data_IF_697217075934
#
_entry.id   IF_697217075934
#
_cell.length_a   1.000
_cell.length_b   1.000
_cell.length_c   1.000
_cell.angle_alpha   90.00
_cell.angle_beta   90.00
_cell.angle_gamma   90.00
#
_symmetry.space_group_name_H-M   'P 1'
#
loop_
_entity.id
_entity.type
_entity.pdbx_description
1 polymer ?
#
# COMPACT_ATOMS: atom_id res chain seq x y z
N UNK A 1 -6.00 0.58 3.99
CA UNK A 1 -4.87 0.53 3.79
C UNK A 1 -3.93 -0.77 3.71
N UNK A 2 -3.53 -1.26 2.39
CA UNK A 2 -2.54 -2.37 2.34
C UNK A 2 -1.29 -1.73 1.52
N UNK A 3 -0.22 -2.01 2.48
CA UNK A 3 1.21 -1.33 2.13
C UNK A 3 1.71 -2.74 2.08
N UNK A 4 2.38 -2.98 0.59
CA UNK A 4 3.52 -4.52 0.47
C UNK A 4 4.62 -3.85 0.54
N UNK A 5 5.66 -4.90 0.94
CA UNK A 5 7.20 -4.37 1.48
C UNK A 5 7.46 -3.00 1.95
N UNK A 6 7.14 -3.13 3.26
CA UNK A 6 7.59 -1.83 4.16
C UNK A 6 8.85 -1.60 4.09
N UNK A 7 10.15 -2.90 4.46
CA UNK A 7 11.36 -1.98 3.90
C UNK A 7 11.54 -0.84 2.61
N UNK A 8 10.86 -1.47 1.46
CA UNK A 8 11.06 -0.34 0.20
C UNK A 8 10.48 0.87 0.12
N UNK A 9 9.16 0.64 1.02
CA UNK A 9 8.68 2.30 1.46
C UNK A 9 9.21 3.20 2.49
N UNK A 10 9.88 2.47 3.20
CA UNK A 10 10.85 3.13 4.51
C UNK A 10 11.64 3.65 3.52
N UNK A 11 12.76 2.79 2.89
CA UNK A 11 13.73 3.59 2.53
C UNK A 11 13.67 4.67 1.07
N UNK A 12 11.94 4.50 0.33
CA UNK A 12 11.87 5.81 -0.38
C UNK A 12 11.44 6.78 0.29
N UNK A 13 10.78 6.63 1.18
CA UNK A 13 9.91 7.69 2.10
C UNK A 13 10.76 8.58 3.34
N UNK A 14 11.22 7.83 3.83
CA UNK A 14 11.95 7.54 5.08
C UNK A 14 12.88 9.49 4.86
N UNK A 15 13.68 8.69 4.29
CA UNK A 15 15.15 9.31 4.26
C UNK A 15 15.53 10.74 2.68
N UNK A 16 14.43 10.91 2.05
CA UNK A 16 14.21 11.77 1.17
C UNK A 16 13.56 13.03 1.89
N UNK A 17 14.28 13.92 1.98
CA UNK A 17 13.47 15.14 2.36
C UNK A 17 12.60 15.82 2.28
N UNK A 18 11.70 15.68 0.66
CA UNK A 18 10.51 15.97 0.09
C UNK A 18 9.53 14.68 0.35
N UNK A 19 9.54 13.64 0.84
CA UNK A 19 8.67 12.56 0.76
C UNK A 19 8.93 12.33 2.60
N UNK A 20 9.65 12.89 3.06
CA UNK A 20 9.50 12.54 4.76
C UNK A 20 8.18 12.89 5.39
N UNK A 21 7.26 13.80 4.90
CA UNK A 21 6.05 14.49 5.35
C UNK A 21 5.21 13.35 5.48
N UNK A 22 5.11 12.54 4.35
CA UNK A 22 4.50 11.75 4.18
C UNK A 22 4.37 10.03 4.67
N UNK A 23 5.40 10.14 5.03
CA UNK A 23 6.00 9.38 5.98
C UNK A 23 5.53 9.34 7.50
N UNK A 24 5.52 10.71 7.56
CA UNK A 24 5.24 10.98 9.30
C UNK A 24 3.33 11.00 9.16
N UNK A 25 2.37 11.53 8.04
CA UNK A 25 1.20 11.13 7.79
C UNK A 25 0.95 9.63 7.82
N UNK A 26 1.73 8.81 7.20
CA UNK A 26 1.55 6.79 7.57
C UNK A 26 1.65 6.93 9.10
N UNK A 27 2.72 7.09 9.69
CA UNK A 27 2.97 6.98 10.97
C UNK A 27 2.10 7.34 11.86
N UNK A 28 1.12 8.97 11.62
CA UNK A 28 0.15 9.21 12.45
C UNK A 28 -1.24 8.15 12.06
N UNK A 29 -1.68 8.01 10.80
CA UNK A 29 -2.24 6.80 10.34
C UNK A 29 -2.65 5.64 10.85
N UNK A 30 -1.25 5.24 11.08
CA UNK A 30 -1.19 3.89 11.75
C UNK A 30 -1.40 3.72 13.38
N UNK A 31 -1.10 5.23 13.91
CA UNK A 31 -1.26 5.17 15.33
C UNK A 31 -2.49 6.02 15.97
N UNK A 32 -3.68 6.59 14.84
CA UNK A 32 -4.30 7.45 15.27
C UNK A 32 -5.65 6.85 14.77
N UNK A 33 -5.75 6.23 13.13
CA UNK A 33 -6.43 5.72 12.57
C UNK A 33 -7.16 4.69 12.84
N UNK A 34 -7.03 3.65 14.02
CA UNK A 34 -7.59 2.99 14.05
C UNK A 34 -9.33 2.96 14.75
N UNK A 35 -9.62 4.35 15.64
CA UNK A 35 -10.79 4.61 15.52
C UNK A 35 -11.46 5.80 14.97
N UNK A 36 -10.85 5.93 13.94
CA UNK A 36 -11.56 6.22 13.01
C UNK A 36 -11.92 5.56 11.77
N UNK A 37 -11.98 3.94 11.52
CA UNK A 37 -12.41 3.10 10.43
C UNK A 37 -11.20 2.55 10.09
N UNK A 38 -9.85 3.25 10.08
CA UNK A 38 -8.70 3.05 9.15
C UNK A 38 -8.06 1.63 9.44
N UNK A 39 -7.96 0.80 9.36
CA UNK A 39 -7.34 -0.54 9.08
C UNK A 39 -6.07 -0.71 7.94
N UNK A 40 -5.07 -1.28 8.40
CA UNK A 40 -4.28 -1.22 8.07
C UNK A 40 -3.32 -2.13 7.50
N UNK A 41 -2.71 -3.24 6.66
CA UNK A 41 -1.88 -4.89 6.67
C UNK A 41 -0.85 -4.45 6.31
N UNK A 42 0.29 -4.57 6.63
CA UNK A 42 1.30 -4.33 6.16
C UNK A 42 2.24 -5.71 5.97
N UNK A 43 2.82 -5.77 5.18
CA UNK A 43 3.77 -6.84 5.11
C UNK A 43 5.57 -6.41 4.73
N UNK A 44 6.39 -7.71 5.50
CA UNK A 44 7.79 -7.12 5.51
C UNK A 44 8.42 -8.57 5.07
N UNK A 45 9.50 -8.69 4.34
CA UNK A 45 10.20 -9.91 3.70
C UNK A 45 11.12 -10.16 5.14
N UNK A 46 11.60 -9.57 6.30
CA UNK A 46 12.11 -10.08 6.88
C UNK A 46 12.11 -9.62 8.36
N UNK A 47 11.93 -9.89 9.87
CA UNK A 47 11.49 -9.49 11.21
C UNK A 47 12.64 -8.24 11.55
N UNK A 48 13.51 -7.58 11.18
CA UNK A 48 13.75 -6.66 11.74
C UNK A 48 13.61 -5.58 10.65
N UNK A 49 13.05 -5.43 9.59
CA UNK A 49 12.82 -4.47 8.56
C UNK A 49 11.53 -3.26 9.42
N UNK A 50 11.10 -3.93 10.29
CA UNK A 50 9.67 -3.21 11.01
C UNK A 50 10.09 -2.85 12.31
N UNK A 51 10.53 -1.39 12.23
CA UNK A 51 10.83 -0.32 13.19
C UNK A 51 10.02 -0.62 14.68
N UNK A 52 10.16 -0.57 15.74
CA UNK A 52 9.30 -0.95 17.07
C UNK A 52 8.23 0.86 17.10
N UNK A 53 8.50 1.61 16.02
CA UNK A 53 7.53 2.40 16.42
C UNK A 53 6.26 1.88 14.69
N UNK A 54 6.65 1.56 14.49
CA UNK A 54 5.34 0.80 13.27
C UNK A 54 5.28 -0.50 14.38
N UNK A 55 6.13 -1.27 14.21
CA UNK A 55 5.18 -2.55 15.09
C UNK A 55 4.64 -2.83 16.48
N UNK A 56 4.70 -1.91 17.35
CA UNK A 56 3.69 -1.41 18.25
C UNK A 56 2.13 -0.91 18.05
N UNK A 57 2.07 -0.59 16.41
CA UNK A 57 1.15 -0.19 16.46
C UNK A 57 0.28 -1.33 15.47
N UNK A 58 0.63 -2.63 15.52
CA UNK A 58 0.22 -3.85 14.63
C UNK A 58 -0.14 -4.87 15.95
N UNK A 59 -1.50 -4.64 16.19
CA UNK A 59 -2.07 -5.51 17.06
C UNK A 59 -2.04 -7.03 16.59
N UNK A 60 -1.87 -7.35 15.59
CA UNK A 60 -2.12 -8.66 15.27
C UNK A 60 -0.62 -8.93 13.99
N UNK A 61 -0.09 -10.10 14.40
CA UNK A 61 0.95 -10.35 13.33
C UNK A 61 0.43 -11.75 13.04
N UNK A 62 0.67 -11.84 10.94
CA UNK A 62 0.97 -13.29 10.84
C UNK A 62 2.53 -13.65 10.50
N UNK A 63 3.26 -14.19 11.34
CA UNK A 63 4.21 -14.64 10.90
C UNK A 63 4.56 -16.06 10.11
N UNK A 64 4.76 -15.91 9.28
CA UNK A 64 4.93 -17.17 7.91
C UNK A 64 6.52 -17.73 8.06
N UNK A 65 6.80 -18.33 7.69
CA UNK A 65 8.20 -19.59 7.59
C UNK A 65 9.21 -18.15 7.34
N UNK A 66 10.41 -18.13 8.64
CA UNK A 66 11.19 -16.94 8.21
C UNK A 66 12.89 -17.75 7.82
N UNK A 67 13.82 -17.16 7.25
CA UNK A 67 14.99 -17.86 6.68
C UNK A 67 15.82 -17.89 8.43
N UNK A 68 15.59 -17.80 9.21
CA UNK A 68 16.04 -17.03 10.43
C UNK A 68 15.87 -17.38 11.61
N UNK A 69 16.49 -18.47 12.67
CA UNK A 69 15.34 -19.00 13.99
C UNK A 69 15.47 -17.98 14.47
N UNK A 70 16.57 -16.58 14.69
CA UNK A 70 16.61 -15.37 15.69
C UNK A 70 15.29 -14.34 15.14
N UNK A 71 14.75 -14.47 14.05
CA UNK A 71 13.59 -13.73 13.34
C UNK A 71 12.42 -13.91 14.24
N UNK A 72 12.05 -15.02 14.48
CA UNK A 72 10.81 -15.45 15.58
C UNK A 72 11.28 -14.99 16.95
N UNK A 73 12.00 -14.82 17.45
CA UNK A 73 11.84 -14.24 18.27
C UNK A 73 11.70 -12.77 18.08
N UNK A 74 12.18 -12.15 17.55
CA UNK A 74 12.29 -10.70 17.25
C UNK A 74 10.50 -10.17 16.87
N UNK A 75 9.88 -11.48 16.30
CA UNK A 75 8.52 -10.79 15.66
C UNK A 75 7.57 -11.52 17.44
N UNK A 76 8.44 -12.02 17.98
CA UNK A 76 7.17 -12.72 19.59
C UNK A 76 6.77 -14.03 19.14
N UNK A 77 7.12 -14.71 18.08
CA UNK A 77 6.92 -16.04 17.54
C UNK A 77 7.56 -16.84 18.46
N UNK A 78 7.19 -18.24 18.41
CA UNK A 78 7.69 -19.65 18.69
C UNK A 78 8.78 -20.14 17.76
N UNK A 79 10.28 -20.42 17.57
CA UNK A 79 10.84 -20.81 16.72
C UNK A 79 10.89 -22.34 16.17
N UNK A 80 9.82 -23.36 17.23
CA UNK A 80 10.09 -24.49 17.09
C UNK A 80 8.67 -25.20 16.60
N UNK A 81 7.74 -24.29 15.78
CA UNK A 81 7.03 -24.38 15.24
C UNK A 81 7.08 -24.66 13.69
N UNK A 82 7.24 -23.73 12.88
CA UNK A 82 7.48 -23.52 11.41
C UNK A 82 9.15 -24.12 10.85
N UNK A 83 9.67 -25.31 10.12
CA UNK A 83 10.47 -25.79 9.73
C UNK A 83 10.56 -25.61 8.18
N UNK A 84 11.81 -26.12 7.20
CA UNK A 84 11.52 -26.46 5.88
C UNK A 84 10.79 -27.41 5.41
N UNK A 85 9.86 -28.19 5.99
CA UNK A 85 8.94 -28.85 5.66
C UNK A 85 7.51 -28.36 5.62
N UNK A 86 7.44 -27.32 6.28
CA UNK A 86 5.85 -27.02 6.69
C UNK A 86 5.45 -26.35 5.10
N UNK A 87 3.82 -26.14 4.78
CA UNK A 87 3.63 -26.35 3.45
C UNK A 87 3.72 -24.84 3.37
N UNK A 88 3.53 -24.42 2.16
CA UNK A 88 3.25 -23.30 1.80
C UNK A 88 1.88 -22.35 2.41
N UNK A 89 2.26 -21.54 2.94
CA UNK A 89 1.24 -20.49 3.63
C UNK A 89 0.34 -20.98 4.99
N UNK A 90 1.91 -21.70 5.58
CA UNK A 90 1.70 -22.43 7.02
C UNK A 90 2.35 -20.77 7.53
N UNK A 91 1.49 -20.83 8.85
CA UNK A 91 2.30 -19.51 9.57
C UNK A 91 1.64 -19.53 10.85
N UNK A 92 2.33 -18.95 12.01
CA UNK A 92 1.69 -18.53 13.53
C UNK A 92 1.35 -17.04 13.47
N UNK A 93 0.34 -17.04 13.99
CA UNK A 93 -0.64 -15.89 14.69
C UNK A 93 -1.26 -16.11 16.59
N UNK A 94 -0.87 -15.08 16.83
CA UNK A 94 -0.99 -14.91 18.49
C UNK A 94 -0.24 -16.87 19.28
N UNK A 95 0.80 -17.14 19.13
CA UNK A 95 1.19 -17.98 19.26
C UNK A 95 0.61 -19.87 18.91
N UNK A 96 -0.39 -19.67 17.79
CA UNK A 96 -1.00 -20.77 17.21
C UNK A 96 -0.51 -21.00 16.05
N UNK A 97 -0.61 -22.01 15.32
CA UNK A 97 -0.21 -22.37 14.49
C UNK A 97 -1.59 -22.46 13.38
N UNK A 98 -1.31 -21.83 11.96
CA UNK A 98 -2.29 -21.70 11.06
C UNK A 98 -2.06 -22.17 9.66
N UNK A 99 -2.92 -22.35 8.95
CA UNK A 99 -2.51 -22.18 7.81
C UNK A 99 -3.33 -21.35 6.77
N UNK A 100 -2.72 -20.57 6.26
CA UNK A 100 -3.72 -19.15 5.08
C UNK A 100 -3.95 -19.99 4.29
N UNK A 101 -5.68 -19.18 4.29
CA UNK A 101 -6.59 -19.79 3.12
C UNK A 101 -6.05 -19.72 1.84
N UNK A 102 -5.98 -20.12 0.55
CA UNK A 102 -5.88 -19.76 -0.61
C UNK A 102 -6.70 -19.47 -1.35
N UNK A 103 -7.56 -18.57 -2.32
CA UNK A 103 -8.60 -18.62 -3.40
C UNK A 103 -8.38 -19.56 -4.01
N UNK A 104 -9.37 -21.01 -4.16
CA UNK A 104 -9.39 -22.26 -5.65
C UNK A 104 -8.17 -23.34 -4.48
N UNK A 105 -7.82 -22.96 -3.04
CA UNK A 105 -6.93 -23.98 -2.19
C UNK A 105 -5.92 -24.46 -3.10
N UNK A 106 -5.27 -23.52 -4.16
CA UNK A 106 -4.15 -23.62 -4.85
C UNK A 106 -2.83 -23.13 -4.51
N UNK A 107 -1.57 -23.38 -4.08
CA UNK A 107 -0.64 -22.82 -4.13
C UNK A 107 0.13 -22.13 -5.16
N UNK A 108 -0.46 -22.12 -6.27
CA UNK A 108 0.04 -21.85 -7.27
C UNK A 108 0.03 -20.34 -7.67
N UNK A 109 0.78 -19.16 -7.65
CA UNK A 109 0.52 -17.97 -7.64
C UNK A 109 -0.08 -17.22 -8.68
N UNK A 110 -0.21 -17.89 -9.94
CA UNK A 110 -0.86 -17.76 -11.23
C UNK A 110 -1.77 -17.55 -11.08
N UNK A 111 -2.21 -19.22 -10.97
CA UNK A 111 -3.75 -19.41 -10.85
C UNK A 111 -4.20 -18.29 -9.65
N UNK A 112 -3.93 -18.72 -8.33
CA UNK A 112 -4.35 -17.59 -7.51
C UNK A 112 -4.46 -15.90 -8.31
N UNK A 113 -3.35 -15.49 -8.90
CA UNK A 113 -4.09 -14.25 -9.46
C UNK A 113 -4.95 -14.05 -10.43
N UNK A 114 -5.13 -15.32 -11.50
CA UNK A 114 -6.15 -15.59 -12.00
C UNK A 114 -7.27 -15.26 -11.47
N UNK A 115 -7.95 -16.09 -10.51
CA UNK A 115 -9.11 -16.13 -9.88
C UNK A 115 -9.35 -15.21 -9.21
N UNK A 116 -7.95 -14.50 -8.29
CA UNK A 116 -9.01 -12.99 -7.56
C UNK A 116 -9.13 -12.02 -8.97
N UNK A 117 -8.49 -12.19 -10.12
CA UNK A 117 -9.03 -11.57 -11.23
C UNK A 117 -10.69 -11.60 -11.68
N UNK A 118 -11.04 -13.04 -11.39
CA UNK A 118 -12.44 -13.22 -11.91
C UNK A 118 -13.28 -12.98 -10.62
N UNK A 119 -12.47 -13.05 -9.46
CA UNK A 119 -14.04 -12.59 -8.47
C UNK A 119 -13.94 -11.03 -8.60
N UNK A 120 -12.90 -10.29 -8.72
CA UNK A 120 -13.05 -9.02 -9.00
C UNK A 120 -13.87 -8.37 -9.49
N UNK A 121 -13.75 -8.65 -11.34
CA UNK A 121 -15.01 -8.83 -12.17
C UNK A 121 -15.97 -8.92 -12.15
N UNK A 122 -16.24 -10.35 -10.64
CA UNK A 122 -17.36 -10.73 -10.52
C UNK A 122 -18.00 -9.63 -9.06
N UNK A 123 -17.81 -9.12 -8.39
CA UNK A 123 -17.73 -8.35 -7.96
C UNK A 123 -18.28 -6.37 -8.66
N UNK A 124 -17.45 -6.49 -9.46
CA UNK A 124 -18.10 -5.10 -10.11
C UNK A 124 -19.23 -5.43 -10.70
N UNK A 125 -19.19 -6.58 -11.21
CA UNK A 125 -20.75 -7.30 -12.12
C UNK A 125 -21.92 -6.99 -10.97
N UNK A 126 -21.34 -7.49 -10.36
CA UNK A 126 -22.33 -7.57 -8.76
C UNK A 126 -23.02 -5.57 -8.17
N UNK A 127 -22.13 -4.57 -8.63
CA UNK A 127 -22.40 -3.39 -8.57
C UNK A 127 -20.99 -2.91 -7.09
N UNK A 128 -20.48 -4.05 -6.68
CA UNK A 128 -19.22 -3.38 -6.07
C UNK A 128 -18.44 -1.78 -6.12
N UNK A 129 -18.93 -1.10 -5.63
CA UNK A 129 -18.22 0.69 -5.70
C UNK A 129 -16.65 0.46 -6.60
N UNK A 130 -16.22 1.02 -6.98
CA UNK A 130 -15.00 0.87 -7.48
C UNK A 130 -14.24 1.59 -6.42
N UNK A 131 -12.95 1.49 -6.14
CA UNK A 131 -12.28 2.43 -5.20
C UNK A 131 -11.12 3.32 -6.41
N UNK A 132 -11.78 4.57 -5.11
CA UNK A 132 -11.14 5.63 -6.23
C UNK A 132 -9.75 5.77 -6.13
N UNK A 133 -9.25 6.25 -7.70
CA UNK A 133 -8.00 5.98 -8.04
C UNK A 133 -7.01 6.83 -7.84
N UNK A 134 -5.79 6.43 -6.81
CA UNK A 134 -4.55 7.38 -6.11
C UNK A 134 -3.89 7.41 -7.92
N UNK A 135 -4.37 8.52 -8.34
CA UNK A 135 -3.77 8.96 -9.94
C UNK A 135 -2.33 9.51 -9.20
N UNK A 136 -1.35 10.31 -10.37
CA UNK A 136 -0.06 10.44 -10.32
C UNK A 136 -0.44 11.42 -11.85
N UNK A 137 0.78 12.73 -11.80
CA UNK A 137 1.09 13.39 -12.82
C UNK A 137 1.39 12.71 -14.00
N UNK A 138 0.66 12.11 -15.20
CA UNK A 138 1.42 11.68 -16.39
C UNK A 138 2.74 12.45 -17.01
N UNK A 139 3.91 11.58 -17.07
CA UNK A 139 5.01 12.36 -17.80
C UNK A 139 4.78 12.98 -18.95
N UNK A 140 3.44 13.09 -19.92
CA UNK A 140 3.60 13.46 -21.02
C UNK A 140 1.59 13.82 -20.84
N UNK A 141 1.55 14.99 -21.01
CA UNK A 141 0.12 15.88 -21.35
C UNK A 141 -0.14 15.90 -22.70
N UNK A 142 -1.14 15.74 -23.66
CA UNK A 142 -2.16 16.15 -24.37
C UNK A 142 -3.05 17.18 -23.95
N UNK A 143 -2.81 18.40 -24.79
CA UNK A 143 -3.56 19.23 -24.51
C UNK A 143 -5.47 19.14 -25.04
N UNK A 144 -5.03 17.98 -26.05
CA UNK A 144 -6.92 17.62 -27.14
C UNK A 144 -7.57 16.79 -26.01
N UNK A 145 -7.64 16.38 -24.64
CA UNK A 145 -8.30 16.06 -23.52
C UNK A 145 -8.60 17.03 -22.90
N UNK A 146 -7.73 17.83 -22.72
CA UNK A 146 -8.52 19.33 -21.72
C UNK A 146 -9.63 20.05 -21.96
N UNK A 147 -9.87 20.56 -21.44
CA UNK A 147 -11.12 21.66 -21.70
C UNK A 147 -10.12 22.72 -21.99
N UNK A 148 -10.52 23.84 -22.99
CA UNK A 148 -9.55 25.10 -23.46
C UNK A 148 -9.74 25.57 -22.37
N UNK A 149 -10.79 25.94 -21.42
CA UNK A 149 -10.90 27.01 -20.58
C UNK A 149 -11.58 26.33 -19.11
N UNK A 150 -11.31 26.91 -18.21
CA UNK A 150 -12.09 26.44 -16.55
C UNK A 150 -11.76 27.67 -16.26
N UNK A 151 -13.29 28.06 -15.77
CA UNK A 151 -13.94 29.69 -14.90
C UNK A 151 -13.48 30.82 -16.01
N UNK A 152 -13.65 30.59 -17.35
CA UNK A 152 -13.43 31.47 -18.69
C UNK A 152 -11.92 31.73 -18.04
N UNK A 153 -10.91 31.46 -17.56
CA UNK A 153 -9.69 31.02 -17.72
C UNK A 153 -8.87 29.99 -18.63
N UNK A 154 -8.09 30.21 -19.49
CA UNK A 154 -7.21 28.80 -20.65
C UNK A 154 -6.43 27.96 -19.13
N UNK A 155 -6.60 26.70 -19.79
CA UNK A 155 -5.71 25.74 -19.16
C UNK A 155 -4.52 25.49 -19.72
N UNK A 156 -3.77 25.34 -18.39
CA UNK A 156 -1.63 24.88 -18.72
C UNK A 156 -2.01 23.87 -18.84
N UNK A 157 -2.62 22.92 -17.68
CA UNK A 157 -2.50 21.54 -17.47
C UNK A 157 -2.85 20.97 -16.20
N UNK A 158 -2.38 20.06 -15.52
CA UNK A 158 -3.52 19.15 -14.31
C UNK A 158 -2.44 19.90 -13.24
N UNK A 159 -3.28 19.77 -12.00
CA UNK A 159 -2.69 19.85 -10.90
C UNK A 159 -2.34 18.83 -10.03
N UNK A 160 -1.17 18.38 -9.27
CA UNK A 160 -0.51 17.26 -8.76
C UNK A 160 -1.64 16.85 -8.03
N UNK A 161 -2.23 17.43 -6.70
CA UNK A 161 -2.72 17.12 -5.80
C UNK A 161 -4.59 16.77 -6.12
N UNK A 162 -5.08 17.28 -7.16
CA UNK A 162 -6.42 16.95 -7.75
C UNK A 162 -6.46 16.26 -9.03
N UNK A 163 -5.21 16.46 -10.15
CA UNK A 163 -5.47 16.04 -11.37
C UNK A 163 -6.39 16.77 -12.07
N UNK A 164 -6.91 17.32 -11.71
CA UNK A 164 -7.54 18.45 -11.92
C UNK A 164 -7.26 19.70 -13.11
N UNK A 165 -7.85 19.91 -14.08
CA UNK A 165 -7.21 21.06 -15.10
C UNK A 165 -6.93 22.38 -14.16
N UNK A 166 -5.88 22.42 -14.69
CA UNK A 166 -5.07 24.03 -13.81
C UNK A 166 -5.51 24.99 -14.79
N UNK A 167 -6.16 25.83 -14.43
CA UNK A 167 -6.16 26.85 -14.97
C UNK A 167 -5.11 28.09 -14.95
N UNK A 168 -4.90 29.32 -15.63
CA UNK A 168 -4.23 30.18 -15.31
C UNK A 168 -4.91 31.74 -15.70
N UNK A 169 -4.82 32.74 -14.59
CA UNK A 169 -4.80 33.33 -14.91
C UNK A 169 -3.68 34.43 -15.24
N UNK A 170 -3.96 35.35 -16.88
CA UNK A 170 -3.47 35.90 -17.65
C UNK A 170 -2.77 37.52 -17.01
N UNK A 171 -3.22 38.02 -15.80
CA UNK A 171 -3.23 39.42 -15.40
C UNK A 171 -2.60 39.00 -14.70
N UNK A 172 -0.64 39.99 -14.85
CA UNK A 172 0.16 40.16 -14.43
C UNK A 172 1.61 39.62 -15.07
N UNK A 173 2.31 39.46 -14.48
CA UNK A 173 3.84 38.89 -14.61
C UNK A 173 4.30 37.65 -14.60
N UNK A 174 4.29 36.51 -15.39
CA UNK A 174 4.79 35.08 -15.11
C UNK A 174 6.30 35.12 -15.65
N UNK A 175 6.74 34.13 -14.63
CA UNK A 175 7.77 33.42 -15.04
C UNK A 175 7.94 31.98 -15.30
N UNK A 176 7.68 31.19 -16.18
CA UNK A 176 8.07 29.70 -16.67
C UNK A 176 9.29 29.53 -16.92
N UNK A 177 9.78 28.46 -15.74
CA UNK A 177 10.97 27.90 -15.48
C UNK A 177 11.18 26.46 -15.77
#
# INVERSE_FOLDING_TARGET
LLLDNFPQFKADWEITSARSPFYQVFMRILGEGRPLGIHAVVTADRSGAVPTAVSSNISRRVVLRLSDESGYMLVGAPKDVLDDRSAPGRAIVDGLEMQVATLGGTPNVAEQTKLMGQLAQALREQGAPDVEEIGALPTRLSLEPLPDRVDDLPVLGVAEDTLAPLDFDPVGTFIVA
#
